data_IF_673964274482
#
_entry.id   IF_673964274482
#
_cell.length_a   1.000
_cell.length_b   1.000
_cell.length_c   1.000
_cell.angle_alpha   90.00
_cell.angle_beta   90.00
_cell.angle_gamma   90.00
#
_symmetry.space_group_name_H-M   'P 1'
#
loop_
_entity.id
_entity.type
_entity.pdbx_description
1 polymer ?
#
# COMPACT_ATOMS: atom_id res chain seq x y z
N UNK A 1 -9.39 -11.41 31.75
CA UNK A 1 -9.95 -10.19 31.05
C UNK A 1 -9.11 -8.55 31.20
N UNK A 2 -8.96 -8.40 29.41
CA UNK A 2 -7.61 -7.06 29.75
C UNK A 2 -7.97 -6.00 29.42
N UNK A 3 -8.20 -4.55 29.81
CA UNK A 3 -8.51 -3.60 29.03
C UNK A 3 -7.03 -2.92 28.09
N UNK A 4 -7.66 -2.65 27.11
CA UNK A 4 -7.26 -1.58 25.84
C UNK A 4 -7.32 -0.58 25.59
N UNK A 5 -5.77 0.23 26.09
CA UNK A 5 -6.11 1.72 25.67
C UNK A 5 -5.14 2.31 25.12
N UNK A 6 -6.20 2.95 23.91
CA UNK A 6 -5.81 3.87 22.63
C UNK A 6 -5.47 5.34 22.58
N UNK A 7 -3.91 5.01 22.52
CA UNK A 7 -3.56 7.09 22.16
C UNK A 7 -4.78 7.83 21.62
N UNK A 8 -4.84 9.65 21.84
CA UNK A 8 -5.64 10.15 21.82
C UNK A 8 -4.61 10.37 19.92
N UNK A 9 -5.43 10.47 18.59
CA UNK A 9 -5.09 10.29 17.42
C UNK A 9 -4.10 9.13 16.96
N UNK A 10 -3.95 8.07 17.66
CA UNK A 10 -3.51 7.19 17.06
C UNK A 10 -3.94 6.46 15.41
N UNK A 11 -3.39 6.31 14.59
CA UNK A 11 -4.21 6.02 12.96
C UNK A 11 -2.97 4.78 12.89
N UNK A 12 -3.78 3.58 12.53
CA UNK A 12 -3.60 2.37 12.94
C UNK A 12 -3.64 1.88 11.18
N UNK A 13 -2.33 1.51 10.29
CA UNK A 13 -2.41 1.29 9.05
C UNK A 13 -2.86 -0.67 9.92
N UNK A 14 -3.34 -1.83 9.05
CA UNK A 14 -2.99 -2.91 9.91
C UNK A 14 -3.08 -3.76 7.95
N UNK A 15 -1.64 -4.83 7.92
CA UNK A 15 -1.49 -5.23 7.10
C UNK A 15 -1.61 -6.88 7.06
N UNK A 16 -2.84 -7.37 6.19
CA UNK A 16 -2.81 -8.59 6.94
C UNK A 16 -2.56 -9.08 5.70
N UNK A 17 -2.97 -10.99 5.93
CA UNK A 17 -2.79 -11.79 4.24
C UNK A 17 -3.83 -11.48 3.86
N UNK A 18 -5.10 -10.92 4.44
CA UNK A 18 -6.38 -11.20 3.45
C UNK A 18 -6.82 -9.75 2.90
N UNK A 19 -5.76 -8.72 2.84
CA UNK A 19 -6.10 -7.40 2.52
C UNK A 19 -5.20 -7.35 1.14
N UNK A 20 -4.30 -8.24 0.32
CA UNK A 20 -4.30 -8.30 -0.66
C UNK A 20 -5.25 -8.42 -1.71
N UNK A 21 -6.26 -8.60 -1.57
CA UNK A 21 -7.73 -9.10 -1.97
C UNK A 21 -8.87 -7.47 -2.40
N UNK A 22 -7.94 -6.99 -1.17
CA UNK A 22 -8.75 -4.97 -1.15
C UNK A 22 -8.29 -4.66 -2.54
N UNK A 23 -7.36 -5.24 -3.04
CA UNK A 23 -6.97 -4.74 -4.41
C UNK A 23 -7.99 -4.86 -5.34
N UNK A 24 -8.06 -3.89 -6.54
CA UNK A 24 -9.38 -4.36 -7.45
C UNK A 24 -8.59 -4.96 -8.12
N UNK A 25 -8.98 -6.23 -9.03
CA UNK A 25 -7.67 -6.83 -9.95
C UNK A 25 -7.91 -6.45 -10.86
N UNK A 26 -8.69 -5.50 -11.55
CA UNK A 26 -9.19 -5.08 -13.03
C UNK A 26 -8.50 -3.45 -13.16
N UNK A 27 -8.41 -3.09 -11.35
CA UNK A 27 -7.66 -1.46 -11.73
C UNK A 27 -5.87 -1.37 -11.92
N UNK A 28 -5.58 -0.78 -12.00
CA UNK A 28 -4.17 -0.25 -12.35
C UNK A 28 -4.00 0.60 -11.15
N UNK A 29 -2.80 0.34 -10.38
CA UNK A 29 -1.61 1.25 -9.67
C UNK A 29 -2.54 2.98 -9.15
N UNK A 30 -2.77 3.47 -10.63
CA UNK A 30 -2.81 4.96 -10.54
C UNK A 30 -4.36 5.40 -10.68
N UNK A 31 -5.14 4.03 -11.03
CA UNK A 31 -6.92 4.18 -10.45
C UNK A 31 -6.85 4.02 -9.13
N UNK A 32 -5.93 2.88 -8.15
CA UNK A 32 -6.09 2.84 -6.88
C UNK A 32 -5.68 4.60 -6.22
N UNK A 33 -5.04 5.07 -6.98
CA UNK A 33 -4.37 6.48 -6.27
C UNK A 33 -5.48 7.73 -6.51
N UNK A 34 -6.01 7.36 -7.56
CA UNK A 34 -6.86 8.49 -8.17
C UNK A 34 -8.15 8.43 -7.54
N UNK A 35 -8.46 7.55 -7.22
CA UNK A 35 -9.65 7.61 -6.00
C UNK A 35 -9.68 8.29 -4.51
N UNK A 36 -8.53 7.97 -4.30
CA UNK A 36 -8.41 8.69 -3.55
C UNK A 36 -7.91 10.30 -3.22
N UNK A 37 -7.38 10.81 -4.82
CA UNK A 37 -7.14 11.76 -5.45
C UNK A 37 -8.17 12.74 -6.17
N UNK A 38 -9.30 12.24 -5.80
CA UNK A 38 -10.06 12.36 -7.40
C UNK A 38 -10.09 14.19 -8.17
N UNK A 39 -9.58 14.97 -7.23
CA UNK A 39 -9.62 16.72 -7.84
C UNK A 39 -7.90 16.74 -7.74
N UNK A 40 -6.81 15.60 -7.64
CA UNK A 40 -5.54 15.73 -7.99
C UNK A 40 -5.55 16.04 -9.80
N UNK A 41 -4.37 16.91 -10.02
CA UNK A 41 -3.55 16.86 -11.63
C UNK A 41 -2.98 15.22 -11.42
N UNK A 42 -3.12 14.72 -12.97
CA UNK A 42 -2.32 13.66 -13.15
C UNK A 42 -1.00 13.91 -12.75
N UNK A 43 -0.23 14.22 -12.76
CA UNK A 43 1.09 14.72 -12.05
C UNK A 43 1.54 14.23 -10.62
N UNK A 44 0.59 14.76 -9.88
CA UNK A 44 0.50 14.53 -8.55
C UNK A 44 0.41 13.25 -8.16
N UNK A 45 -0.78 12.46 -8.69
CA UNK A 45 -1.42 10.99 -8.71
C UNK A 45 -0.25 10.38 -9.26
N UNK A 46 0.26 10.40 -10.23
CA UNK A 46 1.37 9.70 -10.80
C UNK A 46 2.82 9.90 -9.81
N UNK A 47 3.35 10.79 -9.19
CA UNK A 47 4.09 11.11 -8.35
C UNK A 47 3.81 10.45 -7.12
N UNK A 48 2.77 9.95 -6.19
CA UNK A 48 2.33 9.22 -5.28
C UNK A 48 2.49 7.89 -5.58
N UNK A 49 2.02 7.61 -6.85
CA UNK A 49 2.64 5.60 -7.28
C UNK A 49 3.75 5.68 -7.36
N UNK A 50 4.47 6.86 -7.55
CA UNK A 50 6.13 6.72 -7.75
C UNK A 50 6.81 6.25 -6.14
N UNK A 51 5.87 7.20 -5.07
CA UNK A 51 6.44 6.93 -4.01
C UNK A 51 5.99 6.03 -3.22
N UNK A 52 5.31 5.12 -3.85
CA UNK A 52 4.88 4.17 -3.48
C UNK A 52 5.79 2.79 -4.03
N UNK A 53 6.52 3.15 -4.64
CA UNK A 53 8.00 2.35 -5.38
C UNK A 53 7.81 1.97 -6.41
N UNK A 54 6.59 1.99 -7.34
CA UNK A 54 6.03 1.38 -8.20
C UNK A 54 6.98 2.41 -9.62
N UNK A 55 7.38 1.81 -10.50
CA UNK A 55 7.49 2.31 -11.81
C UNK A 55 6.57 3.06 -12.66
N UNK A 56 6.83 4.06 -13.53
CA UNK A 56 5.81 4.61 -14.11
C UNK A 56 5.27 3.18 -15.39
N UNK A 57 6.03 2.28 -16.00
CA UNK A 57 5.30 1.29 -16.42
C UNK A 57 4.40 0.55 -15.83
N UNK A 58 4.88 0.41 -14.30
CA UNK A 58 4.05 -0.46 -13.36
C UNK A 58 2.40 0.29 -13.13
N UNK A 59 2.17 1.27 -13.39
CA UNK A 59 0.88 2.43 -12.64
C UNK A 59 0.26 2.31 -13.70
N UNK A 60 0.20 2.06 -15.05
CA UNK A 60 -0.84 1.13 -16.01
C UNK A 60 -1.07 -0.25 -15.76
N UNK A 61 -0.66 -1.03 -15.16
CA UNK A 61 -0.44 -2.34 -15.15
C UNK A 61 -1.56 -2.64 -14.49
N UNK A 62 -2.84 -3.52 -14.78
CA UNK A 62 -3.80 -4.04 -13.74
C UNK A 62 -3.33 -4.69 -12.72
N UNK A 63 -3.92 -4.33 -11.39
CA UNK A 63 -3.63 -5.40 -10.14
C UNK A 63 -3.00 -6.56 -9.76
N UNK A 64 -3.97 -7.52 -10.74
CA UNK A 64 -4.20 -8.63 -11.02
C UNK A 64 -2.55 -8.94 -12.04
N UNK A 65 -2.28 -8.71 -12.29
CA UNK A 65 -1.18 -8.54 -13.44
C UNK A 65 0.34 -8.27 -12.25
N UNK A 66 -0.10 -7.33 -11.38
CA UNK A 66 1.27 -7.26 -10.60
C UNK A 66 1.86 -8.12 -9.80
N UNK A 67 3.57 -8.27 -9.41
CA UNK A 67 3.96 -9.29 -9.59
C UNK A 67 3.44 -9.32 -7.16
N UNK A 68 3.68 -10.08 -6.85
CA UNK A 68 3.36 -10.50 -5.36
C UNK A 68 4.19 -9.01 -4.50
N UNK A 69 5.47 -8.27 -4.65
CA UNK A 69 6.29 -7.33 -3.96
C UNK A 69 5.04 -6.04 -5.00
N UNK A 70 5.18 -5.80 -5.96
CA UNK A 70 4.34 -4.75 -6.69
C UNK A 70 2.87 -4.48 -5.46
N UNK A 71 2.21 -5.52 -5.63
CA UNK A 71 0.75 -5.56 -5.09
C UNK A 71 1.55 -4.99 -3.90
N UNK A 72 2.35 -5.65 -2.70
CA UNK A 72 3.03 -5.29 -1.31
C UNK A 72 2.72 -4.16 -1.37
N UNK A 73 3.37 -3.22 -2.13
CA UNK A 73 3.88 -2.23 -2.45
C UNK A 73 2.96 -1.12 -2.19
N UNK A 74 2.05 -1.36 -3.44
CA UNK A 74 0.76 -0.89 -3.83
C UNK A 74 -0.33 -0.64 -2.32
N UNK A 75 -0.44 -1.80 -1.76
CA UNK A 75 -1.25 -1.99 -1.08
C UNK A 75 -0.52 -0.99 0.61
N UNK A 76 0.62 -0.72 0.68
CA UNK A 76 1.59 -0.66 1.76
C UNK A 76 1.49 1.17 1.55
N UNK A 77 1.33 1.40 -0.13
CA UNK A 77 1.15 2.94 -0.40
C UNK A 77 -0.31 3.24 0.01
N UNK A 78 -1.01 2.71 -0.37
CA UNK A 78 -2.11 2.74 0.14
C UNK A 78 -2.59 2.97 1.27
N UNK A 79 -2.48 2.28 2.48
CA UNK A 79 -2.42 2.08 3.50
C UNK A 79 -1.66 3.34 4.21
N UNK A 80 -0.87 3.98 4.01
CA UNK A 80 0.35 4.84 4.49
C UNK A 80 -0.74 6.09 4.03
N UNK A 81 -1.33 5.63 2.67
CA UNK A 81 -1.84 6.99 2.19
C UNK A 81 -2.25 8.49 3.48
N UNK A 82 -2.65 8.09 4.25
CA UNK A 82 -3.13 9.03 5.23
C UNK A 82 -2.25 9.75 6.34
N UNK A 83 -1.55 8.96 6.17
CA UNK A 83 -0.23 9.00 7.27
C UNK A 83 -0.47 8.44 8.35
N UNK A 84 -0.90 7.10 8.48
CA UNK A 84 -0.39 6.07 9.94
C UNK A 84 0.37 6.18 10.73
N UNK A 85 0.75 6.13 12.23
CA UNK A 85 1.31 6.62 12.99
C UNK A 85 1.86 5.11 13.63
N UNK A 86 0.94 3.98 12.99
CA UNK A 86 1.78 2.73 13.57
C UNK A 86 0.88 1.62 12.49
N UNK A 87 1.70 0.68 12.24
CA UNK A 87 1.79 -0.74 10.97
C UNK A 87 1.89 -1.52 12.11
N UNK A 88 0.40 -2.36 11.72
CA UNK A 88 0.57 -3.69 12.39
C UNK A 88 0.74 -4.75 11.16
N UNK A 89 1.33 -5.68 10.79
CA UNK A 89 1.68 -6.37 10.10
C UNK A 89 1.61 -8.19 10.34
N UNK A 90 0.91 -8.22 10.32
CA UNK A 90 0.23 -10.11 10.28
C UNK A 90 1.41 -11.12 9.25
N UNK A 91 2.23 -11.61 9.97
CA UNK A 91 2.65 -12.99 9.11
C UNK A 91 3.38 -12.04 7.88
N UNK A 92 4.39 -11.07 7.59
CA UNK A 92 5.22 -10.13 6.79
C UNK A 92 6.00 -10.93 5.65
N UNK A 93 6.40 -12.50 6.46
CA UNK A 93 7.61 -13.07 5.83
C UNK A 93 7.24 -13.76 4.76
N UNK A 94 6.21 -14.37 4.28
CA UNK A 94 5.41 -15.34 3.88
C UNK A 94 5.35 -15.03 2.34
N UNK A 95 4.74 -13.58 2.31
CA UNK A 95 4.27 -13.34 0.51
C UNK A 95 5.77 -11.96 0.57
N UNK A 96 5.76 -11.26 1.24
CA UNK A 96 7.12 -10.30 0.86
C UNK A 96 8.09 -11.46 -0.04
N UNK A 97 8.37 -11.43 -1.23
CA UNK A 97 9.73 -11.64 -1.87
C UNK A 97 10.96 -11.23 -1.46
N UNK A 98 11.90 -11.38 -1.49
CA UNK A 98 13.02 -11.08 -0.47
C UNK A 98 13.42 -9.61 -0.71
N UNK A 99 12.91 -9.36 -1.95
CA UNK A 99 13.50 -7.67 -2.17
C UNK A 99 12.14 -6.78 -1.64
N UNK A 100 11.23 -6.92 -1.53
CA UNK A 100 10.24 -6.21 -0.53
C UNK A 100 10.70 -6.11 0.79
N UNK A 101 11.30 -7.19 1.87
CA UNK A 101 11.62 -7.13 2.82
C UNK A 101 12.42 -6.10 2.74
N UNK A 102 13.41 -5.78 2.30
CA UNK A 102 14.15 -4.89 2.53
C UNK A 102 14.24 -3.60 1.97
N UNK A 103 13.44 -3.32 1.27
CA UNK A 103 12.24 -1.92 0.93
C UNK A 103 11.30 -1.20 2.31
N UNK A 104 10.78 -2.42 3.40
CA UNK A 104 10.15 -1.82 4.43
C UNK A 104 11.55 -1.92 5.60
N UNK A 105 12.42 -2.56 5.62
CA UNK A 105 13.42 -2.26 6.62
C UNK A 105 14.04 -0.90 6.42
N UNK A 106 14.31 -0.23 5.29
CA UNK A 106 15.06 0.92 4.68
C UNK A 106 14.06 2.15 4.84
N UNK A 107 12.85 1.69 5.18
CA UNK A 107 11.93 2.87 4.91
C UNK A 107 11.71 4.01 6.24
#
# INVERSE_FOLDING_TARGET
>A
SGTMTVAPGLKVAIFAQHQLDDLRPSENAYEHVRRLMPEAPESKVRGRVAQFGLTTEKMNTAAKDLSGGEKARLLMGLSAFEGPNLFILDEPTNHLDIDSRESLIHA
#
